data_IF_641443646984
#
_entry.id   IF_641443646984
#
_cell.length_a   1.000
_cell.length_b   1.000
_cell.length_c   1.000
_cell.angle_alpha   90.00
_cell.angle_beta   90.00
_cell.angle_gamma   90.00
#
_symmetry.space_group_name_H-M   'P 1'
#
loop_
_entity.id
_entity.type
_entity.pdbx_description
1 polymer ?
#
# COMPACT_ATOMS: atom_id res chain seq x y z
N UNK A 1 21.93 29.18 14.17
CA UNK A 1 20.88 28.55 12.53
C UNK A 1 21.19 27.38 12.21
N UNK A 2 19.97 26.52 12.68
CA UNK A 2 20.32 24.79 12.88
C UNK A 2 19.03 25.18 11.66
N UNK A 3 19.28 24.78 10.34
CA UNK A 3 18.47 24.27 9.30
C UNK A 3 17.56 23.32 9.70
N UNK A 4 16.02 23.42 9.55
CA UNK A 4 14.69 22.53 10.12
C UNK A 4 15.69 21.40 8.93
N UNK A 5 15.04 19.96 10.29
CA UNK A 5 15.12 18.89 8.88
C UNK A 5 13.73 19.02 8.37
N UNK A 6 14.32 18.58 7.00
CA UNK A 6 12.57 18.29 5.70
C UNK A 6 12.73 17.28 6.47
N UNK A 7 11.76 16.60 7.23
CA UNK A 7 11.25 15.08 8.29
C UNK A 7 10.09 15.11 8.00
N UNK A 8 9.30 14.37 7.25
CA UNK A 8 7.80 13.75 6.94
C UNK A 8 7.71 13.01 5.69
N UNK A 9 7.65 14.28 4.47
CA UNK A 9 6.86 13.31 3.31
C UNK A 9 7.79 12.96 2.66
N UNK A 10 8.75 13.12 2.05
CA UNK A 10 9.86 12.21 1.18
C UNK A 10 10.03 11.09 1.71
N UNK A 11 10.42 11.04 3.09
CA UNK A 11 10.81 9.49 3.42
C UNK A 11 9.72 8.56 3.57
N UNK A 12 8.51 9.12 3.84
CA UNK A 12 7.24 8.21 4.18
C UNK A 12 7.32 7.24 3.11
N UNK A 13 7.14 8.63 2.15
CA UNK A 13 6.89 7.81 -0.03
C UNK A 13 7.66 7.39 -0.14
N UNK A 14 9.38 7.27 0.59
CA UNK A 14 9.96 6.80 -0.39
C UNK A 14 9.91 4.85 0.48
N UNK A 15 9.80 5.07 2.11
CA UNK A 15 9.24 3.74 2.36
C UNK A 15 8.47 2.71 1.81
N UNK A 16 7.51 3.52 1.38
CA UNK A 16 6.21 2.84 0.71
C UNK A 16 6.50 1.96 -0.76
N UNK A 17 7.75 3.02 -1.44
CA UNK A 17 7.77 2.85 -2.76
C UNK A 17 8.70 1.55 -2.75
N UNK A 18 9.17 1.11 -1.86
CA UNK A 18 10.19 0.16 -1.47
C UNK A 18 9.98 -0.97 -1.18
N UNK A 19 8.80 -0.43 -0.30
CA UNK A 19 8.22 -1.94 0.47
C UNK A 19 7.34 -2.29 -0.67
N UNK A 20 6.72 -1.87 -1.65
CA UNK A 20 6.02 -2.17 -3.01
C UNK A 20 6.81 -3.06 -4.43
N UNK A 21 8.03 -2.16 -4.14
CA UNK A 21 9.16 -2.81 -5.09
C UNK A 21 9.67 -4.60 -4.28
N UNK A 22 9.86 -4.17 -2.69
CA UNK A 22 9.85 -5.70 -2.36
C UNK A 22 9.39 -6.91 -3.07
N UNK A 23 7.66 -6.69 -2.75
CA UNK A 23 6.47 -7.07 -3.40
C UNK A 23 7.05 -7.81 -4.53
N UNK A 24 6.92 -6.43 -5.53
CA UNK A 24 6.97 -6.90 -6.78
C UNK A 24 8.27 -7.45 -7.80
N UNK A 25 9.22 -7.46 -7.13
CA UNK A 25 10.28 -8.17 -7.71
C UNK A 25 10.56 -9.02 -6.44
N UNK A 26 9.62 -9.97 -5.65
CA UNK A 26 9.85 -11.48 -4.84
C UNK A 26 10.43 -12.16 -5.95
N UNK A 27 10.03 -12.48 -7.03
CA UNK A 27 10.27 -13.46 -7.86
C UNK A 27 11.48 -13.07 -8.88
N UNK A 28 11.99 -12.00 -8.69
CA UNK A 28 12.76 -11.64 -9.80
C UNK A 28 12.20 -11.38 -11.08
N UNK A 29 10.77 -11.30 -11.04
CA UNK A 29 9.99 -11.38 -12.24
C UNK A 29 9.15 -10.05 -12.74
N UNK A 30 9.83 -8.85 -12.68
CA UNK A 30 8.54 -7.69 -12.71
C UNK A 30 8.25 -7.58 -13.93
N UNK A 31 6.91 -7.49 -14.13
CA UNK A 31 5.64 -7.20 -15.14
C UNK A 31 5.59 -5.68 -15.34
N UNK A 32 5.03 -5.13 -16.79
CA UNK A 32 4.41 -4.08 -16.72
C UNK A 32 3.45 -3.35 -16.10
N UNK A 33 2.66 -4.03 -15.68
CA UNK A 33 1.55 -4.48 -14.60
C UNK A 33 1.68 -4.09 -13.45
N UNK A 34 2.67 -4.46 -13.00
CA UNK A 34 2.75 -4.69 -11.54
C UNK A 34 3.92 -3.31 -11.02
N UNK A 35 4.76 -2.36 -12.31
CA UNK A 35 5.10 -1.49 -12.19
C UNK A 35 3.78 -0.19 -12.69
N UNK A 36 3.15 -0.67 -13.25
CA UNK A 36 1.61 0.30 -13.50
C UNK A 36 0.77 0.50 -12.08
N UNK A 37 1.13 -0.70 -11.46
CA UNK A 37 0.05 -0.59 -9.86
C UNK A 37 0.67 0.60 -9.20
N UNK A 38 2.18 0.34 -9.13
CA UNK A 38 2.76 1.26 -8.34
C UNK A 38 2.91 2.47 -8.46
N UNK A 39 2.75 3.19 -9.91
CA UNK A 39 2.49 4.51 -10.89
C UNK A 39 1.18 4.51 -9.99
N UNK A 40 0.26 3.94 -9.84
CA UNK A 40 -0.91 4.08 -9.69
C UNK A 40 -1.13 4.77 -7.89
N UNK A 41 -0.32 4.16 -7.25
CA UNK A 41 -0.20 4.31 -5.86
C UNK A 41 0.43 5.58 -5.73
N UNK A 42 1.42 5.56 -6.37
CA UNK A 42 2.84 6.89 -6.08
C UNK A 42 2.28 8.15 -6.81
N UNK A 43 1.58 7.92 -8.07
CA UNK A 43 1.28 9.20 -9.05
C UNK A 43 0.34 9.82 -8.30
N UNK A 44 -0.74 9.88 -7.44
CA UNK A 44 -1.76 10.58 -6.84
C UNK A 44 -0.89 11.69 -6.25
N UNK A 45 0.17 11.50 -5.57
CA UNK A 45 1.36 12.78 -5.02
C UNK A 45 2.11 13.93 -6.44
N UNK A 46 1.73 13.03 -7.47
CA UNK A 46 1.66 13.92 -8.88
C UNK A 46 0.87 15.13 -9.00
N UNK A 47 -0.23 14.05 -9.15
CA UNK A 47 -1.54 15.03 -9.39
C UNK A 47 -1.84 16.30 -8.21
N UNK A 48 -1.47 15.82 -7.14
CA UNK A 48 -1.73 16.68 -6.03
C UNK A 48 -0.99 17.83 -6.38
N UNK A 49 0.98 17.88 -6.55
CA UNK A 49 1.71 18.65 -6.80
C UNK A 49 2.47 18.36 -5.74
N UNK A 50 2.64 17.16 -5.08
CA UNK A 50 3.41 16.82 -3.65
C UNK A 50 5.24 16.91 -4.54
N UNK A 51 4.96 16.02 -5.68
CA UNK A 51 6.06 15.75 -6.24
C UNK A 51 6.35 15.86 -7.91
N UNK A 52 7.09 15.80 -8.65
CA UNK A 52 6.98 16.00 -9.94
C UNK A 52 7.05 15.08 -10.84
N UNK A 53 6.64 14.84 -12.24
CA UNK A 53 7.06 13.42 -12.86
C UNK A 53 8.36 12.77 -12.60
N UNK A 54 9.49 13.85 -12.75
CA UNK A 54 11.02 13.46 -12.61
C UNK A 54 11.17 12.79 -11.21
N UNK A 55 10.90 13.53 -10.35
CA UNK A 55 10.71 12.90 -8.75
C UNK A 55 10.15 11.74 -8.75
N UNK A 56 9.08 11.20 -9.20
CA UNK A 56 8.69 9.94 -9.18
C UNK A 56 9.00 8.58 -10.17
N UNK A 57 9.87 9.19 -11.12
CA UNK A 57 10.63 8.38 -11.76
C UNK A 57 11.75 7.87 -10.93
N UNK A 58 12.61 9.01 -10.28
CA UNK A 58 13.63 8.64 -9.45
C UNK A 58 13.49 8.05 -8.06
N UNK A 59 12.16 8.21 -7.60
CA UNK A 59 11.72 7.43 -6.86
C UNK A 59 11.44 5.59 -6.39
N UNK A 60 11.15 5.22 -8.00
CA UNK A 60 10.86 4.13 -8.43
C UNK A 60 12.25 3.62 -8.66
N UNK A 61 13.12 4.17 -9.31
CA UNK A 61 14.17 3.27 -9.70
C UNK A 61 15.03 3.32 -7.98
N UNK A 62 15.08 4.18 -7.13
CA UNK A 62 15.41 4.24 -6.40
C UNK A 62 14.93 3.05 -4.99
N UNK A 63 13.81 2.59 -5.42
CA UNK A 63 13.02 1.77 -5.19
C UNK A 63 13.31 0.09 -5.42
N UNK A 64 13.92 0.10 -6.87
CA UNK A 64 13.93 -1.45 -7.33
C UNK A 64 15.22 -1.24 -7.01
N UNK A 65 16.00 -0.57 -7.24
CA UNK A 65 17.49 -0.35 -6.89
C UNK A 65 17.98 -0.87 -5.64
N UNK A 66 17.08 -0.59 -4.47
CA UNK A 66 17.20 -0.94 -3.00
C UNK A 66 16.75 -2.16 -3.02
N UNK A 67 15.33 -2.62 -3.36
CA UNK A 67 15.42 -3.96 -2.78
C UNK A 67 16.11 -5.19 -3.48
N UNK A 68 16.68 -4.71 -4.87
CA UNK A 68 18.07 -5.71 -5.31
C UNK A 68 19.24 -6.14 -4.64
N UNK A 69 19.20 -4.99 -3.66
CA UNK A 69 20.61 -4.19 -2.97
C UNK A 69 20.21 -5.28 -1.73
N UNK A 70 19.70 -4.86 -1.00
CA UNK A 70 19.48 -4.63 0.17
C UNK A 70 18.34 -5.87 0.53
N UNK A 71 18.65 -7.13 1.18
CA UNK A 71 17.33 -7.90 2.09
C UNK A 71 16.22 -7.51 2.69
N UNK A 72 15.36 -7.55 2.69
CA UNK A 72 14.05 -6.80 2.82
C UNK A 72 14.02 -7.26 4.58
N UNK A 73 14.47 -8.27 5.23
CA UNK A 73 14.87 -7.99 6.72
C UNK A 73 15.33 -6.95 7.39
N UNK A 74 16.71 -6.47 6.69
CA UNK A 74 17.13 -5.38 7.00
C UNK A 74 16.09 -3.89 6.56
N UNK A 75 15.44 -3.95 5.71
CA UNK A 75 14.78 -3.31 5.24
C UNK A 75 13.81 -2.77 6.46
N UNK A 76 13.16 -3.73 6.76
CA UNK A 76 12.06 -3.48 7.88
C UNK A 76 12.53 -3.46 9.20
N UNK A 77 13.98 -3.66 9.83
CA UNK A 77 14.26 -3.03 11.03
C UNK A 77 14.77 -1.60 10.43
N UNK A 78 15.28 -1.11 9.46
CA UNK A 78 15.73 0.55 9.20
C UNK A 78 14.40 1.16 9.53
N UNK A 79 13.20 0.59 9.21
CA UNK A 79 11.80 0.77 8.99
C UNK A 79 11.10 1.28 10.21
N UNK A 80 10.95 -0.08 10.93
CA UNK A 80 10.05 -0.57 11.69
C UNK A 80 9.76 -0.04 12.92
N UNK A 81 10.80 1.00 13.71
CA UNK A 81 10.60 2.12 14.62
C UNK A 81 10.36 3.19 14.09
N UNK A 82 10.12 3.49 13.05
CA UNK A 82 10.27 4.86 12.10
C UNK A 82 9.12 5.02 11.74
N UNK A 83 8.20 4.22 11.48
CA UNK A 83 6.68 4.79 10.84
C UNK A 83 5.76 4.22 12.16
N UNK A 84 5.11 5.38 11.56
CA UNK A 84 3.62 5.25 12.70
C UNK A 84 3.01 4.28 12.53
N UNK A 85 1.74 3.78 13.42
CA UNK A 85 0.92 2.65 13.24
C UNK A 85 0.03 2.85 11.99
N UNK A 86 -0.47 4.21 11.43
CA UNK A 86 -1.26 4.04 10.31
C UNK A 86 -0.48 3.69 9.02
N UNK A 87 0.65 4.46 9.29
CA UNK A 87 1.81 4.10 8.57
C UNK A 87 2.15 2.35 8.23
N UNK A 88 2.36 2.02 9.08
CA UNK A 88 2.03 0.04 8.90
C UNK A 88 1.08 -0.19 8.98
N UNK A 89 -0.29 -0.15 9.32
CA UNK A 89 -1.15 -0.26 8.76
C UNK A 89 -1.46 -0.25 7.43
N UNK A 90 -1.43 1.06 6.57
CA UNK A 90 -1.39 1.75 5.37
C UNK A 90 -0.08 0.67 4.36
N UNK A 91 0.89 0.37 4.93
CA UNK A 91 2.07 -0.60 4.30
C UNK A 91 1.42 -1.95 3.78
N UNK A 92 0.77 -2.72 5.14
CA UNK A 92 0.46 -3.50 4.73
C UNK A 92 -0.87 -3.70 3.61
N UNK A 93 -1.83 -2.89 3.66
CA UNK A 93 -2.73 -2.69 2.81
C UNK A 93 -2.55 -2.52 1.42
N UNK A 94 -1.36 -1.59 0.94
CA UNK A 94 -0.79 -1.87 -0.23
C UNK A 94 -0.02 -2.71 -0.36
N UNK A 95 0.36 -3.35 0.24
CA UNK A 95 0.81 -4.96 -0.07
C UNK A 95 0.19 -5.65 -0.88
N UNK A 96 -1.01 -6.31 0.21
CA UNK A 96 -2.45 -6.68 0.19
C UNK A 96 -2.48 -6.37 -1.61
N UNK A 97 -2.84 -5.57 -1.64
CA UNK A 97 -3.65 -4.66 -3.24
C UNK A 97 -2.62 -4.85 -4.14
N UNK A 98 -1.21 -4.72 -4.32
CA UNK A 98 -0.24 -5.33 -4.94
C UNK A 98 -0.48 -6.82 -5.32
N UNK A 99 -0.15 -7.08 -4.19
CA UNK A 99 -0.65 -8.91 -4.49
C UNK A 99 -1.41 -9.50 -5.48
N UNK A 100 -2.69 -8.39 -5.50
CA UNK A 100 -3.87 -9.53 -6.35
C UNK A 100 -4.08 -8.84 -7.43
N UNK A 101 -3.35 -8.61 -8.03
CA UNK A 101 -3.40 -8.05 -9.84
C UNK A 101 -4.10 -9.41 -10.84
N UNK A 102 -3.52 -10.35 -10.23
CA UNK A 102 -3.94 -11.28 -11.12
C UNK A 102 -4.94 -12.29 -10.38
N UNK A 103 -5.44 -12.43 -8.97
CA UNK A 103 -5.99 -13.18 -8.37
C UNK A 103 -5.36 -14.05 -7.34
N UNK A 104 -4.07 -14.70 -8.05
CA UNK A 104 -3.20 -15.12 -7.45
C UNK A 104 -1.85 -14.71 -6.85
N UNK A 105 -1.31 -15.09 -5.73
CA UNK A 105 -0.41 -14.65 -5.28
C UNK A 105 0.79 -15.87 -5.02
N UNK A 106 2.15 -15.33 -5.42
CA UNK A 106 2.92 -15.76 -5.54
C UNK A 106 3.48 -16.02 -4.07
N UNK A 107 4.66 -17.45 -4.46
CA UNK A 107 4.92 -17.67 -2.68
C UNK A 107 5.80 -16.62 -2.32
N UNK A 108 6.87 -16.17 -3.25
CA UNK A 108 7.77 -15.09 -2.92
C UNK A 108 6.94 -14.16 -2.56
N UNK A 109 6.34 -13.85 -3.11
CA UNK A 109 5.28 -12.22 -2.14
C UNK A 109 4.57 -12.36 -1.08
N UNK A 110 4.20 -13.55 -1.23
CA UNK A 110 3.19 -14.13 0.08
C UNK A 110 4.40 -13.70 1.33
N UNK A 111 5.58 -14.27 1.04
CA UNK A 111 6.71 -14.60 2.53
C UNK A 111 7.69 -13.33 2.09
N UNK A 112 7.37 -12.17 1.54
CA UNK A 112 7.30 -10.76 1.83
C UNK A 112 6.77 -10.37 2.76
N UNK A 113 5.17 -10.41 2.35
CA UNK A 113 4.49 -9.45 3.15
C UNK A 113 4.28 -10.69 4.65
N UNK A 114 4.55 -11.63 5.22
CA UNK A 114 4.85 -12.18 6.13
C UNK A 114 5.75 -11.73 7.06
N UNK A 115 6.65 -11.12 6.68
CA UNK A 115 7.85 -10.97 7.13
C UNK A 115 7.27 -9.21 7.65
N UNK A 116 6.48 -8.60 6.87
CA UNK A 116 6.09 -6.95 7.64
C UNK A 116 5.22 -7.40 8.52
N UNK A 117 4.21 -8.08 8.26
CA UNK A 117 3.36 -8.68 9.42
C UNK A 117 3.86 -9.10 10.84
N UNK A 118 4.86 -9.63 10.49
CA UNK A 118 5.60 -10.35 11.52
C UNK A 118 6.18 -8.89 12.29
N UNK A 119 7.07 -8.21 11.27
CA UNK A 119 7.65 -7.19 12.41
C UNK A 119 6.99 -6.16 12.69
N UNK A 120 5.96 -6.29 12.37
CA UNK A 120 5.17 -4.39 12.77
C UNK A 120 4.10 -5.26 13.88
N UNK A 121 4.11 -6.51 14.57
CA UNK A 121 3.35 -6.69 15.36
C UNK A 121 2.05 -6.15 15.67
N UNK A 122 1.04 -6.34 14.49
CA UNK A 122 -0.01 -5.99 14.42
C UNK A 122 -0.84 -7.87 14.64
N UNK A 123 -2.19 -6.85 15.41
CA UNK A 123 -2.69 -8.20 15.46
C UNK A 123 -3.26 -8.85 15.01
N UNK A 124 -4.17 -10.35 15.19
CA UNK A 124 -4.26 -11.41 14.11
C UNK A 124 -5.78 -10.48 13.11
N UNK A 125 -6.43 -10.23 14.53
CA UNK A 125 -7.45 -9.66 14.00
C UNK A 125 -7.18 -8.48 13.50
N UNK A 126 -6.80 -7.52 13.53
CA UNK A 126 -6.36 -6.16 12.46
C UNK A 126 -6.13 -6.83 10.76
N UNK A 127 -5.18 -7.50 11.07
CA UNK A 127 -4.65 -8.85 9.60
C UNK A 127 -5.86 -9.10 9.17
N UNK A 128 -6.31 -9.91 9.81
CA UNK A 128 -7.33 -10.49 9.13
C UNK A 128 -8.53 -9.80 8.68
N UNK A 129 -8.94 -8.78 9.48
CA UNK A 129 -9.96 -7.49 8.92
C UNK A 129 -9.67 -6.76 7.37
N UNK A 130 -7.96 -6.30 7.48
CA UNK A 130 -7.40 -5.62 6.03
C UNK A 130 -7.20 -6.15 5.35
N UNK A 131 -7.17 -7.64 5.24
CA UNK A 131 -6.72 -8.63 4.09
C UNK A 131 -8.81 -8.96 3.58
N UNK A 132 -9.34 -9.28 4.38
CA UNK A 132 -10.54 -9.26 4.13
C UNK A 132 -11.60 -7.87 3.19
N UNK A 133 -11.10 -6.55 3.94
CA UNK A 133 -11.65 -5.46 3.09
C UNK A 133 -10.50 -5.33 2.02
N UNK A 134 -9.58 -5.80 1.43
CA UNK A 134 -8.62 -5.51 0.27
C UNK A 134 -8.75 -7.00 -0.64
N UNK A 135 -9.70 -8.21 -0.42
CA UNK A 135 -10.14 -9.17 -0.87
C UNK A 135 -11.51 -8.58 -1.65
N UNK A 136 -12.22 -8.31 -0.78
CA UNK A 136 -13.64 -8.12 -1.46
C UNK A 136 -13.67 -6.52 -2.41
N UNK A 137 -12.35 -5.40 -2.06
CA UNK A 137 -12.37 -4.60 -2.55
C UNK A 137 -11.61 -4.63 -4.00
N UNK A 138 -11.05 -5.82 -4.41
CA UNK A 138 -10.90 -6.24 -5.70
C UNK A 138 -10.92 -7.31 -6.25
N UNK A 139 -11.89 -7.96 -5.73
CA UNK A 139 -12.91 -9.23 -6.36
C UNK A 139 -14.51 -8.73 -6.87
N UNK A 140 -13.60 -8.03 -8.51
CA UNK A 140 -14.71 -7.42 -9.37
C UNK A 140 -15.54 -8.17 -10.15
N UNK A 141 -15.31 -9.62 -9.50
CA UNK A 141 -16.01 -10.41 -10.05
C UNK A 141 -17.90 -10.89 -9.40
N UNK A 142 -17.58 -10.27 -8.14
CA UNK A 142 -18.96 -9.57 -7.71
C UNK A 142 -19.85 -8.54 -8.61
N UNK A 143 -19.47 -8.02 -9.48
CA UNK A 143 -20.00 -6.95 -10.75
C UNK A 143 -20.23 -7.90 -12.27
N UNK A 144 -19.74 -9.15 -11.92
CA UNK A 144 -19.89 -9.76 -13.33
C UNK A 144 -20.55 -11.02 -13.26
N UNK A 145 -20.28 -11.70 -12.26
CA UNK A 145 -21.14 -13.56 -11.88
C UNK A 145 -22.22 -12.82 -10.41
N UNK A 146 -23.69 -12.88 -11.62
CA UNK A 146 -24.78 -12.64 -10.74
C UNK A 146 -24.83 -13.90 -9.88
N UNK A 147 -24.27 -15.10 -9.67
CA UNK A 147 -24.06 -16.30 -8.71
C UNK A 147 -23.10 -16.32 -8.07
N UNK A 148 -22.56 -14.53 -7.59
CA UNK A 148 -20.91 -14.82 -6.78
C UNK A 148 -21.94 -14.94 -5.18
N UNK A 149 -21.26 -15.47 -4.57
CA UNK A 149 -21.51 -16.15 -2.75
C UNK A 149 -21.85 -14.48 -2.36
N UNK A 150 -20.97 -13.65 -2.35
CA UNK A 150 -21.31 -11.85 -1.71
C UNK A 150 -22.50 -11.30 -2.26
N UNK A 151 -22.99 -11.66 -3.32
CA UNK A 151 -24.14 -10.97 -4.30
C UNK A 151 -25.39 -11.67 -3.30
N UNK A 152 -25.37 -12.53 -2.81
CA UNK A 152 -26.85 -13.40 -2.09
C UNK A 152 -27.07 -11.31 -0.58
N UNK A 153 -28.21 -11.57 -0.98
CA UNK A 153 -29.02 -10.42 -0.35
C UNK A 153 -29.05 -10.28 1.75
N UNK A 154 -28.61 -12.00 1.72
CA UNK A 154 -28.71 -11.85 2.90
C UNK A 154 -27.39 -11.92 3.37
N UNK A 155 -26.21 -11.23 2.86
CA UNK A 155 -25.18 -11.50 3.32
C UNK A 155 -24.37 -9.74 4.12
N UNK A 156 -23.68 -10.15 5.06
CA UNK A 156 -23.75 -8.43 6.08
C UNK A 156 -22.24 -9.04 5.92
N UNK A 157 -21.88 -7.28 5.92
CA UNK A 157 -19.82 -6.91 6.01
C UNK A 157 -19.78 -6.34 7.26
N UNK A 158 -19.75 -7.30 8.09
CA UNK A 158 -19.79 -6.83 9.77
C UNK A 158 -18.02 -6.44 9.97
N UNK A 159 -17.12 -5.53 10.21
CA UNK A 159 -16.32 -5.19 10.19
C UNK A 159 -16.01 -4.68 12.03
N UNK A 160 -15.20 -5.67 12.70
CA UNK A 160 -14.47 -5.18 13.84
C UNK A 160 -13.39 -4.84 13.61
N UNK A 161 -13.33 -3.58 14.13
CA UNK A 161 -12.26 -2.46 14.13
C UNK A 161 -12.03 -1.91 15.28
N UNK A 162 -10.79 -2.76 16.08
CA UNK A 162 -10.40 -2.39 17.44
C UNK A 162 -9.35 -1.54 17.46
N UNK A 163 -9.97 -0.25 18.06
CA UNK A 163 -9.16 1.09 18.17
C UNK A 163 -9.94 1.91 16.83
N UNK A 164 -10.83 2.77 16.97
CA UNK A 164 -11.35 3.72 16.36
C UNK A 164 -10.71 5.09 16.90
N UNK A 165 -9.94 5.72 15.77
CA UNK A 165 -9.92 7.06 15.79
C UNK A 165 -11.12 7.95 17.17
N UNK A 166 -10.72 8.72 18.17
CA UNK A 166 -11.23 9.09 19.59
C UNK A 166 -11.81 10.53 17.95
N UNK A 167 -12.37 10.84 16.78
CA UNK A 167 -12.94 11.71 16.19
C UNK A 167 -13.54 11.06 15.18
N UNK A 168 -15.18 11.35 15.43
CA UNK A 168 -15.94 11.54 14.91
C UNK A 168 -16.33 11.74 13.51
N UNK A 169 -15.52 12.37 13.15
CA UNK A 169 -15.20 12.99 11.61
C UNK A 169 -14.04 12.47 10.97
N UNK A 170 -14.67 11.14 9.75
CA UNK A 170 -13.77 10.88 8.72
C UNK A 170 -12.77 12.56 8.22
N UNK A 171 -11.60 12.25 8.14
CA UNK A 171 -10.66 13.37 7.71
C UNK A 171 -11.39 13.92 6.00
N UNK A 172 -11.78 15.09 5.93
CA UNK A 172 -12.47 15.72 4.89
C UNK A 172 -11.87 15.20 3.28
N UNK A 173 -12.17 14.97 2.72
CA UNK A 173 -11.62 14.87 1.26
C UNK A 173 -12.17 16.10 0.71
N UNK A 174 -10.84 16.88 0.46
CA UNK A 174 -10.57 18.17 -0.01
C UNK A 174 -10.35 17.86 -1.66
N UNK A 175 -11.85 17.77 -2.31
CA UNK A 175 -11.32 17.76 -3.80
C UNK A 175 -11.34 19.20 -4.48
N UNK A 176 -10.24 19.29 -4.90
CA UNK A 176 -9.52 20.51 -5.78
C UNK A 176 -10.56 20.09 -6.96
N UNK A 177 -11.16 21.50 -7.83
CA UNK A 177 -11.46 21.21 -8.65
C UNK A 177 -10.84 21.26 -10.38
N UNK A 178 -11.19 20.45 -10.77
CA UNK A 178 -9.96 20.05 -12.13
C UNK A 178 -9.89 21.51 -12.75
N UNK A 179 -8.48 22.23 -12.71
CA UNK A 179 -8.97 23.90 -13.20
C UNK A 179 -9.13 23.26 -14.77
N UNK A 180 -9.73 23.79 -15.37
CA UNK A 180 -10.23 23.63 -16.99
C UNK A 180 -8.76 23.89 -17.50
N UNK A 181 -7.87 23.38 -18.20
CA UNK A 181 -7.17 23.55 -19.30
C UNK A 181 -7.67 24.14 -20.58
N UNK A 182 -7.54 25.86 -20.36
CA UNK A 182 -7.81 26.34 -21.45
C UNK A 182 -7.15 26.54 -22.53
#
# INVERSE_FOLDING_TARGET
MSNGEQGSGASGLLVLARALAYVVDADNRTTVEEKAKMLTVLGKHVARGDITNHQLRGLMDDAFNHASLVPVERFIDDIKEKVTPAQKASLIINLYDAMLVDGQVASGERTILDKFVAAFEMSRNTIRALREIIMLKNDTGLFTDARHPFNEPSFRLDLQLIGAFESEQPPELKYKPREEKK
#
